data_IF_941022221314
#
_entry.id   IF_941022221314
#
_cell.length_a   1.000
_cell.length_b   1.000
_cell.length_c   1.000
_cell.angle_alpha   90.00
_cell.angle_beta   90.00
_cell.angle_gamma   90.00
#
_symmetry.space_group_name_H-M   'P 1'
#
loop_
_entity.id
_entity.type
_entity.pdbx_description
1 polymer ?
#
# COMPACT_ATOMS: atom_id res chain seq x y z
N UNK A 1 -0.86 -13.15 20.02
CA UNK A 1 0.48 -13.15 20.80
C UNK A 1 0.43 -12.39 22.08
N UNK A 2 0.92 -13.19 22.88
CA UNK A 2 0.88 -12.51 24.34
C UNK A 2 1.83 -11.45 24.38
N UNK A 3 1.41 -10.13 24.48
CA UNK A 3 2.29 -8.60 24.77
C UNK A 3 3.25 -8.49 26.26
N UNK A 4 4.95 -8.72 25.66
CA UNK A 4 5.61 -8.65 26.84
C UNK A 4 5.81 -6.97 27.37
N UNK A 5 5.19 -6.94 28.51
CA UNK A 5 5.06 -5.60 28.57
C UNK A 5 6.57 -4.96 29.12
N UNK A 6 7.60 -4.19 28.81
CA UNK A 6 8.80 -4.00 29.17
C UNK A 6 9.08 -3.75 30.61
N UNK A 7 8.77 -4.35 31.67
CA UNK A 7 8.40 -3.96 33.12
C UNK A 7 10.14 -4.85 33.33
N UNK A 8 10.54 -4.45 34.54
CA UNK A 8 11.98 -4.35 35.53
C UNK A 8 12.01 -5.84 35.49
N UNK A 9 10.81 -6.84 35.66
CA UNK A 9 10.99 -8.21 35.70
C UNK A 9 11.12 -9.03 34.31
N UNK A 10 10.98 -8.54 33.21
CA UNK A 10 11.46 -8.92 31.70
C UNK A 10 12.57 -8.62 31.33
N UNK A 11 13.11 -7.10 32.25
CA UNK A 11 14.63 -7.45 32.08
C UNK A 11 15.85 -8.21 32.47
N UNK A 12 15.12 -8.75 33.91
CA UNK A 12 15.92 -9.59 34.71
C UNK A 12 15.89 -11.25 34.22
N UNK A 13 14.34 -11.40 33.51
CA UNK A 13 13.81 -12.27 33.55
C UNK A 13 13.70 -13.31 31.92
N UNK A 14 14.11 -12.60 30.96
CA UNK A 14 13.37 -12.32 29.92
C UNK A 14 14.48 -11.66 28.88
N UNK A 15 15.57 -12.36 28.54
CA UNK A 15 16.67 -11.02 28.01
C UNK A 15 16.18 -11.47 26.52
N UNK A 16 16.13 -12.80 25.92
CA UNK A 16 15.62 -12.60 24.39
C UNK A 16 14.39 -11.52 23.82
N UNK A 17 13.59 -11.96 24.71
CA UNK A 17 12.08 -11.28 24.37
C UNK A 17 12.48 -10.05 24.13
N UNK A 18 13.49 -9.25 25.67
CA UNK A 18 13.93 -7.80 25.04
C UNK A 18 14.48 -7.37 23.93
N UNK A 19 15.67 -8.44 23.39
CA UNK A 19 16.39 -8.26 22.09
C UNK A 19 15.38 -7.99 21.12
N UNK A 20 14.24 -8.96 21.18
CA UNK A 20 13.62 -9.02 20.03
C UNK A 20 12.16 -7.60 20.04
N UNK A 21 12.04 -7.30 21.28
CA UNK A 21 11.28 -5.99 21.41
C UNK A 21 12.23 -4.82 21.01
N UNK A 22 13.17 -4.93 21.19
CA UNK A 22 13.75 -3.77 20.84
C UNK A 22 14.09 -3.43 18.79
N UNK A 23 14.76 -4.68 18.68
CA UNK A 23 15.10 -4.81 16.92
C UNK A 23 13.70 -4.19 16.55
N UNK A 24 12.49 -5.10 16.93
CA UNK A 24 11.00 -4.54 16.63
C UNK A 24 10.95 -2.75 16.52
N UNK A 25 11.35 -2.30 17.62
CA UNK A 25 11.17 -0.96 17.97
C UNK A 25 11.98 -0.47 17.04
N UNK A 26 13.14 -0.05 16.57
CA UNK A 26 14.18 0.42 16.00
C UNK A 26 13.40 -0.38 14.44
N UNK A 27 13.07 -1.11 13.99
CA UNK A 27 12.44 -1.12 12.51
C UNK A 27 10.91 -0.32 12.21
N UNK A 28 10.47 -0.34 13.61
CA UNK A 28 9.33 0.26 13.74
C UNK A 28 9.14 1.91 13.38
N UNK A 29 10.30 2.43 13.87
CA UNK A 29 10.80 3.71 13.99
C UNK A 29 11.29 3.84 13.49
N UNK A 30 12.15 3.33 12.18
CA UNK A 30 12.55 3.63 10.66
C UNK A 30 10.95 3.43 9.64
N UNK A 31 10.69 2.76 9.72
CA UNK A 31 9.02 2.49 9.02
C UNK A 31 8.06 3.74 9.13
N UNK A 32 8.32 4.07 10.49
CA UNK A 32 6.87 5.27 10.38
C UNK A 32 7.78 6.59 9.42
N UNK A 33 8.76 6.17 9.74
CA UNK A 33 9.80 7.99 9.10
C UNK A 33 9.61 7.97 8.38
N UNK A 34 9.34 6.94 7.45
CA UNK A 34 9.53 7.15 5.47
C UNK A 34 7.68 7.55 5.51
N UNK A 35 6.89 7.37 6.06
CA UNK A 35 5.21 7.61 6.20
C UNK A 35 5.25 9.24 5.27
N UNK A 36 6.04 10.42 5.75
CA UNK A 36 5.58 10.98 5.09
C UNK A 36 6.26 11.45 3.28
N UNK A 37 7.50 10.74 3.17
CA UNK A 37 8.17 10.82 1.73
C UNK A 37 6.97 10.26 1.06
N UNK A 38 7.09 9.39 1.69
CA UNK A 38 6.08 7.62 0.45
C UNK A 38 4.55 8.81 0.39
N UNK A 39 4.17 9.58 1.39
CA UNK A 39 2.83 9.97 1.01
C UNK A 39 2.74 11.26 -0.06
N UNK A 40 3.76 12.06 -0.14
CA UNK A 40 4.49 12.86 -0.86
C UNK A 40 4.75 12.49 -2.38
N UNK A 41 5.63 11.43 -2.46
CA UNK A 41 5.70 10.59 -3.84
C UNK A 41 4.54 9.98 -4.39
N UNK A 42 3.61 9.37 -3.50
CA UNK A 42 2.53 9.42 -4.06
C UNK A 42 1.22 10.69 -4.50
N UNK A 43 1.50 11.37 -4.22
CA UNK A 43 0.92 12.95 -4.03
C UNK A 43 1.37 12.95 -5.78
N UNK A 44 2.76 13.25 -6.07
CA UNK A 44 3.35 13.58 -7.14
C UNK A 44 3.87 12.29 -8.29
N UNK A 45 3.22 10.91 -8.14
CA UNK A 45 2.73 10.11 -8.89
C UNK A 45 1.60 10.52 -9.77
N UNK A 46 1.76 10.56 -11.20
CA UNK A 46 1.17 10.51 -12.22
C UNK A 46 0.39 10.07 -13.16
N UNK A 47 1.43 8.53 -13.18
CA UNK A 47 1.07 7.19 -13.96
C UNK A 47 1.22 6.25 -13.00
N UNK A 48 0.16 5.32 -13.24
CA UNK A 48 0.70 3.66 -12.70
C UNK A 48 1.98 3.50 -13.07
N UNK A 49 2.87 3.52 -14.06
CA UNK A 49 4.36 3.09 -13.53
C UNK A 49 4.69 3.89 -12.22
N UNK A 50 4.51 5.07 -12.17
CA UNK A 50 5.02 5.71 -10.68
C UNK A 50 4.63 5.37 -9.77
N UNK A 51 3.28 4.71 -9.09
CA UNK A 51 2.54 4.52 -8.14
C UNK A 51 3.28 2.81 -7.93
N UNK A 52 3.23 2.44 -8.97
CA UNK A 52 3.98 0.84 -8.89
C UNK A 52 5.95 0.77 -8.67
N UNK A 53 6.06 1.82 -8.75
CA UNK A 53 7.43 2.41 -8.12
C UNK A 53 7.60 2.85 -6.68
N UNK A 54 6.46 3.63 -5.93
CA UNK A 54 6.23 3.94 -4.56
C UNK A 54 5.88 2.63 -3.96
N UNK A 55 5.10 2.10 -4.41
CA UNK A 55 4.57 0.52 -4.15
C UNK A 55 5.86 -0.27 -3.80
N UNK A 56 6.66 -0.46 -4.72
CA UNK A 56 7.60 -1.63 -4.37
C UNK A 56 8.38 -0.79 -3.65
N UNK A 57 8.68 0.61 -3.43
CA UNK A 57 9.61 1.41 -2.50
C UNK A 57 9.21 0.93 -0.87
N UNK A 58 7.62 1.08 -0.90
CA UNK A 58 7.39 1.33 0.53
C UNK A 58 7.34 -0.65 0.83
N UNK A 59 7.45 -1.50 -0.12
CA UNK A 59 7.33 -2.92 0.67
C UNK A 59 8.31 -3.24 0.57
N UNK A 60 9.80 -2.45 0.12
CA UNK A 60 10.73 -2.73 0.39
C UNK A 60 11.53 -2.20 1.82
N UNK A 61 11.28 -1.04 2.44
CA UNK A 61 10.85 -0.54 3.05
C UNK A 61 10.46 -1.22 4.63
N UNK A 62 9.44 -2.23 4.06
CA UNK A 62 8.78 -2.63 5.22
C UNK A 62 7.00 -3.07 5.39
N UNK A 63 6.86 -1.94 4.66
CA UNK A 63 5.14 -1.98 4.50
C UNK A 63 4.15 -2.96 4.18
N UNK A 64 4.42 -4.05 4.56
CA UNK A 64 4.40 -5.43 4.23
C UNK A 64 2.97 -5.63 4.95
N UNK A 65 1.68 -5.55 4.20
CA UNK A 65 0.34 -5.82 4.92
C UNK A 65 -0.26 -6.45 3.68
N UNK A 66 -1.60 -7.57 4.50
CA UNK A 66 -2.17 -8.52 3.33
C UNK A 66 -2.95 -7.89 2.61
N UNK A 67 -3.18 -5.91 3.10
CA UNK A 67 -4.25 -5.37 2.23
C UNK A 67 -3.47 -4.91 1.05
N UNK A 68 -2.06 -4.43 1.06
CA UNK A 68 -1.39 -4.16 -0.15
C UNK A 68 -0.38 -4.89 -0.64
N UNK A 69 -0.47 -6.59 -0.30
CA UNK A 69 0.28 -7.73 -0.82
C UNK A 69 -0.28 -8.63 -2.09
N UNK A 70 -0.16 -8.86 -3.01
CA UNK A 70 -0.39 -9.92 -4.10
C UNK A 70 -1.57 -10.59 -3.49
N UNK A 71 -2.64 -10.33 -4.12
CA UNK A 71 -4.10 -10.94 -3.38
C UNK A 71 -4.71 -10.91 -5.23
N UNK A 72 -5.11 -12.42 -5.46
CA UNK A 72 -6.17 -12.81 -6.89
C UNK A 72 -7.33 -12.22 -6.92
N UNK A 73 -7.95 -11.99 -5.69
CA UNK A 73 -9.23 -11.09 -5.65
C UNK A 73 -8.93 -9.84 -5.04
N UNK A 74 -8.10 -9.21 -4.34
CA UNK A 74 -7.99 -8.42 -4.27
C UNK A 74 -7.91 -6.63 -5.22
N UNK A 75 -7.13 -5.91 -4.60
CA UNK A 75 -6.98 -4.59 -5.54
C UNK A 75 -5.61 -4.66 -6.33
N UNK A 76 -4.66 -5.51 -5.50
CA UNK A 76 -3.66 -5.67 -6.41
C UNK A 76 -3.15 -7.24 -6.74
N UNK A 77 -4.04 -7.84 -7.53
CA UNK A 77 -3.96 -9.28 -8.74
C UNK A 77 -2.24 -8.82 -9.68
N UNK A 78 -1.35 -9.71 -8.69
CA UNK A 78 -0.39 -9.87 -9.43
C UNK A 78 0.42 -11.25 -8.76
N UNK A 79 1.78 -11.30 -9.12
CA UNK A 79 2.20 -12.65 -8.82
C UNK A 79 3.07 -11.94 -6.67
N UNK A 80 3.67 -10.99 -7.11
CA UNK A 80 5.09 -9.66 -6.84
C UNK A 80 5.45 -8.62 -6.75
N UNK A 81 5.33 -8.31 -5.41
CA UNK A 81 4.93 -6.61 -5.59
C UNK A 81 6.74 -6.44 -5.88
N UNK A 82 7.90 -6.74 -5.33
CA UNK A 82 9.28 -6.60 -5.62
C UNK A 82 9.64 -6.61 -7.14
N UNK A 83 8.77 -7.59 -8.27
CA UNK A 83 8.92 -7.52 -9.69
C UNK A 83 7.34 -7.21 -9.90
N UNK A 84 6.59 -6.31 -9.34
CA UNK A 84 5.56 -5.45 -10.01
C UNK A 84 6.22 -4.85 -11.41
N UNK A 85 5.34 -5.08 -12.41
CA UNK A 85 5.34 -4.57 -14.13
C UNK A 85 3.72 -3.85 -14.20
N UNK A 86 3.56 -2.77 -15.40
CA UNK A 86 2.54 -2.71 -16.04
C UNK A 86 1.99 -3.95 -16.78
N UNK A 87 2.93 -4.86 -17.03
CA UNK A 87 2.11 -6.05 -17.51
C UNK A 87 1.69 -7.01 -16.44
N UNK A 88 1.91 -7.48 -15.34
CA UNK A 88 2.18 -7.95 -14.29
C UNK A 88 1.15 -7.76 -13.14
N UNK A 89 0.64 -6.28 -13.08
CA UNK A 89 -0.52 -5.59 -12.40
C UNK A 89 -1.84 -5.67 -13.18
N UNK A 90 -2.70 -6.67 -12.33
CA UNK A 90 -4.05 -6.37 -12.96
C UNK A 90 -5.07 -5.32 -12.16
N UNK A 91 -5.83 -4.60 -12.38
CA UNK A 91 -6.29 -3.67 -11.78
C UNK A 91 -7.80 -3.20 -12.43
N UNK A 92 -8.69 -3.10 -11.66
CA UNK A 92 -9.92 -3.11 -12.09
C UNK A 92 -11.38 -3.88 -10.90
N UNK A 93 -12.28 -3.96 -11.56
CA UNK A 93 -13.61 -4.36 -10.64
C UNK A 93 -14.21 -3.48 -10.01
N UNK A 94 -13.50 -2.04 -10.17
CA UNK A 94 -13.80 -0.88 -9.83
C UNK A 94 -14.72 -0.08 -10.26
N UNK A 95 -16.05 0.11 -9.83
CA UNK A 95 -17.08 0.76 -10.39
C UNK A 95 -17.48 0.25 -11.61
N UNK A 96 -17.85 -1.08 -11.78
CA UNK A 96 -17.71 -2.25 -12.91
C UNK A 96 -16.58 -2.16 -14.32
N UNK A 97 -15.69 -1.37 -13.99
CA UNK A 97 -14.83 -1.84 -14.98
C UNK A 97 -14.43 -3.07 -14.69
N UNK A 98 -14.15 -3.41 -16.23
CA UNK A 98 -12.96 -4.80 -16.33
C UNK A 98 -11.44 -4.89 -15.61
N UNK A 99 -11.48 -5.97 -15.09
CA UNK A 99 -10.05 -6.22 -14.83
C UNK A 99 -8.75 -6.80 -16.23
N UNK A 100 -8.21 -5.34 -16.02
CA UNK A 100 -7.35 -5.17 -17.21
C UNK A 100 -5.40 -5.07 -16.61
N UNK A 101 -4.53 -5.40 -17.62
CA UNK A 101 -3.30 -5.32 -16.71
C UNK A 101 -2.67 -3.52 -16.86
N UNK A 102 -1.88 -3.12 -16.07
CA UNK A 102 -1.46 -1.77 -16.21
C UNK A 102 -1.38 -0.83 -17.37
N UNK A 103 -0.52 -2.34 -18.11
CA UNK A 103 0.11 -1.61 -19.79
C UNK A 103 -1.23 -1.05 -20.37
N UNK A 104 -2.63 -1.86 -20.26
CA UNK A 104 -3.87 -1.83 -21.08
C UNK A 104 -4.26 -0.33 -20.90
N UNK A 105 -4.23 -0.16 -19.41
CA UNK A 105 -4.45 1.06 -18.79
C UNK A 105 -3.84 2.34 -19.45
N UNK A 106 -2.50 2.35 -19.17
CA UNK A 106 -1.50 3.39 -19.55
C UNK A 106 -1.59 3.75 -21.30
N UNK A 107 -2.49 2.56 -21.83
CA UNK A 107 -2.59 2.93 -23.16
C UNK A 107 -4.18 3.95 -23.54
N UNK A 108 -5.51 3.46 -22.58
CA UNK A 108 -6.66 4.23 -22.82
C UNK A 108 -6.47 4.92 -21.57
N UNK A 109 -5.70 5.89 -21.62
CA UNK A 109 -5.92 7.13 -20.69
C UNK A 109 -6.99 7.98 -21.27
N UNK A 110 -7.31 7.90 -22.54
CA UNK A 110 -8.62 8.67 -22.79
C UNK A 110 -10.18 8.74 -23.28
N UNK A 111 -9.93 7.40 -22.50
CA UNK A 111 -11.43 6.59 -22.52
C UNK A 111 -12.57 7.36 -21.51
N UNK A 112 -13.20 7.35 -21.20
CA UNK A 112 -14.19 8.25 -20.89
C UNK A 112 -15.07 6.73 -20.30
N UNK A 113 -15.69 7.17 -19.08
CA UNK A 113 -16.79 5.98 -18.30
C UNK A 113 -18.36 6.93 -19.05
N UNK A 114 -18.59 6.33 -20.27
CA UNK A 114 -19.97 7.35 -20.44
C UNK A 114 -21.05 6.04 -19.89
N UNK A 115 -22.30 6.63 -19.07
CA UNK A 115 -23.45 5.89 -18.76
C UNK A 115 -23.11 4.52 -18.31
N UNK A 116 -21.95 4.78 -17.32
CA UNK A 116 -21.92 2.98 -16.44
C UNK A 116 -23.02 2.89 -15.67
N UNK A 117 -23.61 4.02 -14.85
CA UNK A 117 -25.03 3.57 -14.00
C UNK A 117 -24.30 3.68 -12.08
N UNK A 118 -23.14 3.56 -12.38
CA UNK A 118 -22.58 4.33 -11.33
C UNK A 118 -22.39 5.33 -10.83
N UNK A 119 -23.19 6.56 -11.54
CA UNK A 119 -22.96 8.16 -10.88
C UNK A 119 -21.35 8.56 -10.65
N UNK A 120 -20.43 7.83 -11.67
CA UNK A 120 -19.32 8.57 -12.68
C UNK A 120 -19.79 9.49 -13.20
N UNK A 121 -19.17 10.61 -13.28
CA UNK A 121 -19.22 11.87 -14.16
C UNK A 121 -19.11 11.70 -16.07
N UNK A 122 -19.78 11.43 -16.79
CA UNK A 122 -19.67 11.31 -18.10
C UNK A 122 -18.09 11.70 -18.60
N UNK A 123 -17.30 12.75 -18.20
CA UNK A 123 -16.22 13.32 -18.91
C UNK A 123 -15.25 12.99 -17.82
N UNK A 124 -15.40 11.48 -16.76
CA UNK A 124 -14.23 11.11 -16.16
C UNK A 124 -13.49 10.54 -17.03
N UNK A 125 -12.21 10.42 -16.96
CA UNK A 125 -11.68 9.61 -17.62
C UNK A 125 -11.46 8.12 -16.70
N UNK A 126 -11.60 7.10 -17.37
CA UNK A 126 -11.52 5.59 -16.65
C UNK A 126 -10.16 5.28 -16.25
N UNK A 127 -9.14 5.96 -16.79
CA UNK A 127 -7.82 5.97 -16.44
C UNK A 127 -7.82 6.52 -14.77
N UNK A 128 -8.27 7.98 -14.54
CA UNK A 128 -7.60 8.59 -14.00
C UNK A 128 -8.75 7.95 -12.55
N UNK A 129 -9.81 7.26 -12.83
CA UNK A 129 -10.43 6.32 -11.56
C UNK A 129 -9.45 5.58 -11.08
N UNK A 130 -8.90 4.83 -12.16
CA UNK A 130 -8.45 3.59 -11.68
C UNK A 130 -6.68 4.14 -10.82
N UNK A 131 -6.18 5.27 -11.34
CA UNK A 131 -4.81 5.80 -10.91
C UNK A 131 -5.36 6.82 -9.23
N UNK A 132 -6.37 7.28 -9.14
CA UNK A 132 -7.16 7.40 -8.25
C UNK A 132 -7.26 6.46 -7.47
N UNK A 133 -7.59 5.25 -7.17
CA UNK A 133 -7.90 4.19 -6.58
C UNK A 133 -7.39 3.57 -6.29
N UNK A 134 -5.76 3.33 -7.05
CA UNK A 134 -4.50 2.78 -6.59
C UNK A 134 -4.15 3.68 -5.56
N UNK A 135 -3.42 4.62 -5.74
CA UNK A 135 -3.16 6.03 -5.35
C UNK A 135 -3.99 6.13 -3.31
N UNK A 136 -5.02 5.85 -3.53
CA UNK A 136 -6.42 6.34 -2.28
C UNK A 136 -5.74 5.00 -1.24
N UNK A 137 -6.00 3.42 -2.04
CA UNK A 137 -5.90 2.38 -1.20
C UNK A 137 -4.75 2.10 -0.56
N UNK A 138 -3.12 2.41 -1.54
CA UNK A 138 -1.94 2.18 -0.79
C UNK A 138 -2.00 3.54 0.09
N UNK A 139 -2.06 5.10 0.06
CA UNK A 139 -2.32 5.65 1.17
C UNK A 139 -2.68 5.35 2.24
N UNK A 140 -4.05 5.15 2.13
CA UNK A 140 -4.50 4.46 3.06
C UNK A 140 -3.89 3.53 4.13
N UNK A 141 -3.35 2.60 3.56
CA UNK A 141 -2.83 1.45 4.25
C UNK A 141 -1.39 1.94 5.00
N UNK A 142 -0.26 2.36 3.93
CA UNK A 142 0.86 3.41 4.52
C UNK A 142 0.26 3.82 6.06
N UNK A 143 -0.79 4.45 5.60
CA UNK A 143 -1.21 5.72 7.15
C UNK A 143 -1.81 4.94 8.05
N UNK A 144 -2.71 3.58 7.78
CA UNK A 144 -2.87 2.62 8.85
C UNK A 144 -1.80 2.10 9.86
N UNK A 145 -1.03 1.46 8.48
CA UNK A 145 0.28 0.65 9.25
C UNK A 145 1.22 2.01 10.03
N UNK A 146 1.64 3.18 9.95
CA UNK A 146 2.29 3.59 10.76
C UNK A 146 1.65 4.04 11.76
N UNK A 147 0.53 4.48 12.29
CA UNK A 147 -0.51 4.80 12.85
C UNK A 147 -0.71 3.48 14.38
N UNK A 148 -0.93 2.42 13.70
CA UNK A 148 -1.15 1.29 14.39
C UNK A 148 0.90 0.49 14.75
N UNK A 149 1.71 1.06 14.27
CA UNK A 149 3.01 1.15 15.29
C UNK A 149 3.20 1.86 15.68
N UNK A 150 3.07 3.36 15.52
CA UNK A 150 3.05 4.08 16.23
C UNK A 150 2.11 4.22 18.06
N UNK A 151 0.94 3.63 17.52
CA UNK A 151 0.04 3.60 18.80
C UNK A 151 0.94 2.39 20.05
N UNK A 152 1.33 1.13 18.98
CA UNK A 152 2.19 0.54 19.83
C UNK A 152 3.36 0.49 20.60
N UNK A 153 4.31 1.78 19.72
CA UNK A 153 5.01 1.93 20.53
C UNK A 153 4.86 3.06 21.46
N UNK A 154 3.85 3.17 21.69
CA UNK A 154 2.90 4.33 23.53
C UNK A 154 2.85 3.27 24.07
N UNK A 155 2.67 2.45 23.75
CA UNK A 155 2.33 1.27 25.32
C UNK A 155 3.44 0.29 25.77
#
# INVERSE_FOLDING_TARGET
MKRVRNNLFNKLFRPKALKEYKAWKEKAIAIIGWNKQLNEDLTRAKTLQDLINVHKHAWQIGYNSPNIAPCPWGMFRCDSIPVLTLDTLYLGDIWGLWTNNGRFWEEHKHETMANNGFGIKEDELVYDIIVQQYRQHLRSNLNAISKNMAEDLLK
#
